data_IF_525835224895
#
_entry.id   IF_525835224895
#
_cell.length_a   1.000
_cell.length_b   1.000
_cell.length_c   1.000
_cell.angle_alpha   90.00
_cell.angle_beta   90.00
_cell.angle_gamma   90.00
#
_symmetry.space_group_name_H-M   'P 1'
#
loop_
_entity.id
_entity.type
_entity.pdbx_description
1 polymer ?
#
# COMPACT_ATOMS: atom_id res chain seq x y z
N UNK A 1 39.75 -2.41 -8.09
CA UNK A 1 39.02 -2.71 -7.48
C UNK A 1 37.95 -1.63 -7.46
N UNK A 2 36.99 -2.71 -8.11
CA UNK A 2 35.61 -2.13 -8.50
C UNK A 2 34.23 -1.95 -7.63
N UNK A 3 34.28 -0.71 -6.83
CA UNK A 3 33.25 -0.25 -6.12
C UNK A 3 32.37 -0.39 -7.01
N UNK A 4 31.42 -1.47 -7.02
CA UNK A 4 29.58 -1.56 -7.13
C UNK A 4 28.65 -0.73 -6.18
N UNK A 5 28.19 0.32 -6.64
CA UNK A 5 27.50 1.34 -5.83
C UNK A 5 26.23 0.58 -6.24
N UNK A 6 25.74 -0.59 -4.41
CA UNK A 6 24.93 -1.05 -4.83
C UNK A 6 23.80 -0.12 -4.35
N UNK A 7 22.98 0.83 -5.56
CA UNK A 7 21.48 1.84 -5.47
C UNK A 7 21.16 0.84 -4.42
N UNK A 8 20.70 1.63 -3.05
CA UNK A 8 19.79 1.07 -1.94
C UNK A 8 18.61 -0.33 -2.72
N UNK A 9 19.06 -1.60 -2.94
CA UNK A 9 18.31 -2.12 -3.37
C UNK A 9 17.36 -2.84 -2.11
N UNK A 10 16.36 -2.39 -2.06
CA UNK A 10 15.16 -2.99 -1.12
C UNK A 10 14.45 -4.37 -1.68
N UNK A 11 14.79 -5.63 -0.78
CA UNK A 11 14.29 -6.95 -0.77
C UNK A 11 13.48 -6.78 0.11
N UNK A 12 12.00 -7.57 -0.67
CA UNK A 12 10.59 -7.77 0.31
C UNK A 12 10.40 -9.36 0.18
N UNK A 13 10.69 -10.18 1.48
CA UNK A 13 10.41 -11.29 1.77
C UNK A 13 9.02 -11.52 2.50
N UNK A 14 7.76 -12.43 1.60
CA UNK A 14 7.05 -12.70 2.53
C UNK A 14 6.47 -13.99 2.67
N UNK A 15 6.23 -14.05 4.01
CA UNK A 15 6.31 -15.24 4.89
C UNK A 15 4.71 -16.06 4.17
N UNK A 16 3.79 -15.51 3.92
CA UNK A 16 3.16 -16.15 3.00
C UNK A 16 1.92 -17.06 4.27
N UNK A 17 2.15 -16.45 5.43
CA UNK A 17 1.25 -16.99 6.23
C UNK A 17 -0.49 -17.06 6.28
N UNK A 18 -0.82 -15.81 5.71
CA UNK A 18 -2.23 -15.97 5.33
C UNK A 18 -2.71 -16.80 4.08
N UNK A 19 -1.66 -17.77 3.01
CA UNK A 19 -1.51 -17.88 1.85
C UNK A 19 -1.44 -19.53 2.60
N UNK A 20 -2.44 -20.53 2.33
CA UNK A 20 -1.72 -22.00 2.70
C UNK A 20 -1.00 -22.24 1.53
N UNK A 21 -1.22 -21.75 0.39
CA UNK A 21 -0.40 -22.46 -0.72
C UNK A 21 0.96 -22.06 -1.24
N UNK A 22 1.17 -20.23 -0.79
CA UNK A 22 2.13 -19.98 -1.15
C UNK A 22 2.58 -19.26 -2.37
N UNK A 23 1.75 -19.65 -2.84
CA UNK A 23 1.25 -19.35 -4.83
C UNK A 23 0.54 -18.11 -5.34
N UNK A 24 -0.11 -18.13 -4.45
CA UNK A 24 -0.97 -16.84 -5.37
C UNK A 24 -0.38 -15.19 -5.41
N UNK A 25 0.52 -15.17 -4.71
CA UNK A 25 0.76 -13.75 -5.08
C UNK A 25 1.90 -14.55 -6.42
N UNK A 26 2.58 -14.99 -6.58
CA UNK A 26 3.04 -15.41 -7.68
C UNK A 26 2.29 -15.18 -8.91
N UNK A 27 1.16 -16.31 -8.91
CA UNK A 27 0.25 -16.85 -9.72
C UNK A 27 -0.62 -15.44 -9.95
N UNK A 28 -1.06 -14.72 -9.48
CA UNK A 28 -1.81 -13.32 -9.44
C UNK A 28 -0.74 -12.31 -10.14
N UNK A 29 0.42 -12.41 -9.98
CA UNK A 29 1.46 -11.09 -10.86
C UNK A 29 1.78 -12.16 -12.29
N UNK A 30 1.85 -13.18 -12.28
CA UNK A 30 1.52 -13.43 -13.69
C UNK A 30 0.33 -13.36 -14.34
N UNK A 31 -0.99 -13.49 -13.85
CA UNK A 31 -1.82 -13.31 -14.89
C UNK A 31 -2.02 -11.63 -15.02
N UNK A 32 -2.12 -11.00 -14.10
CA UNK A 32 -1.77 -9.42 -14.29
C UNK A 32 -0.81 -9.17 -15.57
N UNK A 33 0.33 -10.03 -15.57
CA UNK A 33 1.18 -9.53 -16.61
C UNK A 33 1.08 -10.02 -17.77
N UNK A 34 0.48 -11.26 -17.75
CA UNK A 34 -0.18 -11.78 -19.39
C UNK A 34 -1.26 -11.14 -19.89
N UNK A 35 -2.26 -10.05 -19.11
CA UNK A 35 -3.31 -8.77 -20.01
C UNK A 35 -2.45 -7.76 -19.88
N UNK A 36 -1.63 -7.60 -19.73
CA UNK A 36 -0.27 -6.23 -20.47
C UNK A 36 -0.76 -5.35 -19.12
N UNK A 37 -0.57 -5.87 -17.87
CA UNK A 37 -0.51 -5.09 -16.46
C UNK A 37 0.57 -5.35 -15.67
N UNK A 38 1.42 -3.85 -15.71
CA UNK A 38 3.19 -3.95 -14.80
C UNK A 38 3.04 -4.32 -13.90
N UNK A 39 3.77 -5.75 -13.76
CA UNK A 39 3.86 -6.60 -12.08
C UNK A 39 5.51 -6.53 -11.76
N UNK A 40 5.30 -6.43 -10.19
CA UNK A 40 6.62 -6.81 -9.89
C UNK A 40 7.01 -8.20 -10.13
N UNK A 41 8.10 -8.54 -9.93
CA UNK A 41 8.87 -9.86 -10.23
C UNK A 41 8.64 -10.48 -8.87
N UNK A 42 7.96 -11.53 -9.16
CA UNK A 42 8.11 -12.94 -7.68
C UNK A 42 9.01 -13.81 -7.82
N UNK A 43 9.34 -14.63 -6.67
CA UNK A 43 9.92 -15.35 -6.92
C UNK A 43 9.55 -16.29 -5.46
N UNK A 44 9.79 -18.03 -5.22
CA UNK A 44 10.12 -18.25 -4.18
C UNK A 44 11.54 -18.40 -3.73
N UNK A 45 12.14 -18.25 -2.62
CA UNK A 45 13.59 -18.47 -1.80
C UNK A 45 13.12 -18.96 -1.04
N UNK A 46 14.57 -19.90 -0.55
CA UNK A 46 14.20 -20.60 1.12
C UNK A 46 15.50 -19.80 1.60
N UNK A 47 14.98 -19.69 2.79
CA UNK A 47 15.57 -18.14 3.18
C UNK A 47 16.63 -18.99 4.52
N UNK A 48 17.54 -18.58 4.87
CA UNK A 48 18.52 -18.41 5.63
C UNK A 48 18.96 -17.60 6.58
N UNK A 49 18.83 -17.06 7.64
CA UNK A 49 19.44 -16.17 8.63
C UNK A 49 20.50 -16.65 9.60
N UNK A 50 21.78 -16.41 9.62
CA UNK A 50 23.17 -16.89 10.60
C UNK A 50 23.05 -18.61 10.87
N UNK A 51 22.68 -19.31 9.91
CA UNK A 51 22.91 -20.81 9.89
C UNK A 51 21.18 -21.19 10.04
N UNK A 52 20.12 -20.42 11.04
CA UNK A 52 18.96 -20.67 10.90
C UNK A 52 17.86 -20.55 9.94
N UNK A 53 17.37 -22.12 9.20
CA UNK A 53 16.84 -22.39 8.21
C UNK A 53 15.41 -21.75 8.88
N UNK A 54 14.91 -20.93 7.99
CA UNK A 54 13.42 -19.97 8.59
C UNK A 54 12.50 -20.48 7.53
N UNK A 55 12.62 -21.38 6.46
CA UNK A 55 11.17 -21.91 4.97
C UNK A 55 11.78 -20.97 4.16
N UNK A 56 10.05 -21.61 3.70
CA UNK A 56 10.01 -20.80 1.77
C UNK A 56 9.26 -19.54 2.15
N UNK A 57 9.52 -18.52 2.01
CA UNK A 57 9.52 -17.23 1.64
C UNK A 57 9.10 -16.85 -0.16
N UNK A 58 8.32 -15.72 -0.13
CA UNK A 58 8.16 -15.21 -1.56
C UNK A 58 9.10 -13.71 -1.43
N UNK A 59 9.68 -14.06 -2.52
CA UNK A 59 10.41 -12.36 -2.35
C UNK A 59 9.48 -11.81 -3.99
N UNK A 60 9.50 -10.30 -3.25
CA UNK A 60 8.97 -9.92 -4.48
C UNK A 60 9.55 -8.46 -4.84
N UNK A 61 9.42 -8.16 -5.99
CA UNK A 61 10.40 -7.02 -6.24
C UNK A 61 9.85 -5.83 -5.86
N UNK A 62 10.37 -4.69 -4.71
CA UNK A 62 10.39 -3.50 -4.48
C UNK A 62 9.80 -2.30 -6.15
N UNK A 63 8.61 -1.99 -5.97
CA UNK A 63 7.89 -0.98 -6.59
C UNK A 63 8.53 0.39 -6.31
N UNK A 64 9.88 0.70 -6.96
CA UNK A 64 10.48 1.68 -7.17
C UNK A 64 11.42 2.41 -8.55
N UNK A 65 12.38 3.03 -8.53
CA UNK A 65 12.60 3.63 -9.61
C UNK A 65 13.24 2.32 -10.46
N UNK A 66 13.81 1.70 -10.12
CA UNK A 66 14.35 0.42 -10.93
C UNK A 66 13.31 -0.39 -11.41
N UNK A 67 12.24 -0.73 -10.77
CA UNK A 67 10.84 -1.09 -11.39
C UNK A 67 10.38 -0.53 -12.34
N UNK A 68 10.46 0.85 -12.17
CA UNK A 68 9.83 2.15 -13.70
C UNK A 68 10.54 2.38 -14.33
N UNK A 69 12.10 1.88 -14.25
CA UNK A 69 13.03 2.02 -15.51
C UNK A 69 12.89 0.79 -16.49
N UNK A 70 12.81 -0.23 -15.97
CA UNK A 70 11.88 -1.38 -16.65
C UNK A 70 10.73 -1.51 -17.29
N UNK A 71 9.75 -1.18 -16.43
CA UNK A 71 8.41 -1.00 -17.43
C UNK A 71 8.15 0.16 -18.26
N UNK A 72 8.62 1.29 -17.63
CA UNK A 72 8.88 2.33 -18.37
C UNK A 72 9.93 3.42 -18.72
N UNK A 73 10.72 2.66 -19.89
CA UNK A 73 11.89 3.27 -20.12
C UNK A 73 12.11 4.64 -20.62
N UNK A 74 11.02 5.04 -21.41
CA UNK A 74 11.14 6.84 -21.75
C UNK A 74 10.22 7.66 -20.97
N UNK A 75 9.62 6.87 -19.76
CA UNK A 75 8.66 7.46 -18.58
C UNK A 75 8.95 7.29 -17.36
N UNK A 76 10.20 7.14 -17.12
CA UNK A 76 10.57 6.31 -15.29
C UNK A 76 10.51 7.49 -14.24
N UNK A 77 10.42 8.80 -15.26
CA UNK A 77 10.52 9.78 -14.06
C UNK A 77 9.64 10.26 -12.78
N UNK A 78 8.46 9.85 -13.37
CA UNK A 78 7.14 9.85 -13.05
C UNK A 78 6.98 9.84 -11.02
N UNK A 79 5.52 10.78 -11.11
CA UNK A 79 5.30 10.23 -10.01
C UNK A 79 5.00 8.74 -9.58
N UNK A 80 5.54 8.29 -8.27
CA UNK A 80 4.85 6.79 -7.96
C UNK A 80 4.24 6.88 -6.21
N UNK A 81 2.83 7.06 -6.61
CA UNK A 81 1.99 6.28 -4.72
C UNK A 81 1.68 5.55 -4.83
N UNK A 82 2.41 5.10 -3.15
CA UNK A 82 1.60 3.64 -2.81
C UNK A 82 0.73 4.67 -1.55
N UNK A 83 -0.92 4.82 -2.09
CA UNK A 83 -1.97 5.20 -1.27
C UNK A 83 -2.04 4.09 0.15
N UNK A 84 -2.60 4.90 1.11
CA UNK A 84 -2.65 4.45 2.65
C UNK A 84 -4.12 5.13 2.92
N UNK A 85 -4.37 3.84 3.71
CA UNK A 85 -6.21 4.61 4.23
C UNK A 85 -6.24 5.67 4.68
N UNK A 86 -7.18 6.68 4.64
CA UNK A 86 -7.98 6.69 3.76
C UNK A 86 -7.88 7.42 2.31
N UNK A 87 -6.55 7.98 1.99
CA UNK A 87 -6.58 8.53 1.30
C UNK A 87 -6.26 7.42 0.13
N UNK A 88 -6.19 6.26 -0.26
CA UNK A 88 -6.03 5.20 -0.84
C UNK A 88 -7.90 4.98 -1.36
N UNK A 89 -9.04 5.64 -1.37
CA UNK A 89 -9.73 6.25 -1.14
C UNK A 89 -10.27 6.88 -2.48
N UNK A 90 -9.05 7.47 -2.57
CA UNK A 90 -9.25 8.73 -4.15
C UNK A 90 -10.41 9.46 -4.20
N UNK A 91 -11.42 9.68 -2.95
CA UNK A 91 -12.62 10.29 -2.48
C UNK A 91 -12.46 11.50 -2.54
N UNK A 92 -11.28 12.43 -2.53
CA UNK A 92 -11.32 13.80 -2.03
C UNK A 92 -10.38 14.51 -2.93
N UNK A 93 -10.48 15.51 -2.43
CA UNK A 93 -9.64 16.96 -3.82
C UNK A 93 -9.12 17.66 -2.73
N UNK A 94 -8.17 19.06 -3.62
CA UNK A 94 -7.21 19.95 -3.55
C UNK A 94 -8.03 20.53 -1.90
N UNK A 95 -9.17 21.13 -1.98
CA UNK A 95 -10.14 21.47 -1.07
C UNK A 95 -10.29 20.70 -0.15
N UNK A 96 -10.25 19.43 -0.29
CA UNK A 96 -10.80 18.44 1.27
C UNK A 96 -8.87 18.70 2.13
N UNK A 97 -7.83 18.62 1.50
CA UNK A 97 -7.06 18.74 1.84
C UNK A 97 -6.72 20.31 2.75
N UNK A 98 -7.45 21.16 1.80
CA UNK A 98 -6.78 22.14 2.32
C UNK A 98 -7.99 22.44 3.69
N UNK A 99 -8.73 22.08 3.69
CA UNK A 99 -10.24 21.80 4.79
C UNK A 99 -9.60 21.30 6.11
N UNK A 100 -8.99 20.20 5.82
CA UNK A 100 -8.56 19.36 6.82
C UNK A 100 -7.52 19.88 7.15
N UNK A 101 -6.10 20.69 6.84
CA UNK A 101 -5.08 21.07 7.42
C UNK A 101 -5.75 22.69 8.29
N UNK A 102 -6.78 23.49 7.70
CA UNK A 102 -7.01 24.56 8.82
C UNK A 102 -7.81 23.85 9.63
N UNK A 103 -8.70 22.78 9.69
CA UNK A 103 -8.91 22.09 11.07
C UNK A 103 -8.13 21.53 11.97
N UNK A 104 -6.99 21.12 11.71
CA UNK A 104 -5.41 20.51 11.90
C UNK A 104 -5.39 21.61 13.32
N UNK A 105 -5.02 20.81 14.74
CA UNK A 105 -4.67 22.24 15.28
C UNK A 105 -3.28 21.90 15.14
N UNK A 106 -2.28 23.14 15.33
CA UNK A 106 -0.95 24.17 15.00
C UNK A 106 0.07 22.95 15.87
N UNK A 107 0.89 21.63 15.63
CA UNK A 107 1.38 21.05 16.18
C UNK A 107 2.24 22.11 16.97
N UNK A 108 2.26 22.05 18.20
CA UNK A 108 3.23 22.78 19.21
C UNK A 108 4.50 21.92 18.36
N UNK A 109 5.51 23.12 18.40
CA UNK A 109 6.96 22.56 17.59
C UNK A 109 7.52 21.88 18.58
N UNK A 110 7.66 20.64 18.72
CA UNK A 110 8.49 19.85 19.57
C UNK A 110 9.68 19.61 19.00
N UNK A 111 10.22 19.65 17.83
CA UNK A 111 11.24 19.49 17.60
C UNK A 111 11.66 17.91 17.14
N UNK A 112 10.71 17.24 16.95
CA UNK A 112 10.73 15.76 16.37
C UNK A 112 10.42 15.58 15.43
N UNK A 113 10.85 15.94 14.40
CA UNK A 113 11.18 15.41 13.05
C UNK A 113 11.78 13.94 13.28
N UNK A 114 11.21 13.25 13.78
CA UNK A 114 11.04 11.75 14.10
C UNK A 114 10.83 11.25 12.50
N UNK A 115 10.69 11.01 11.43
CA UNK A 115 10.83 10.38 10.81
C UNK A 115 10.87 8.93 11.10
N UNK A 116 10.04 8.27 12.01
CA UNK A 116 10.16 6.79 12.32
C UNK A 116 9.81 6.33 11.75
N UNK A 117 10.25 5.35 10.52
CA UNK A 117 9.94 4.67 9.81
C UNK A 117 9.03 3.44 10.56
N UNK A 118 7.61 3.66 9.71
CA UNK A 118 6.59 3.12 9.90
C UNK A 118 6.99 1.41 9.38
N UNK A 119 7.83 0.61 10.44
CA UNK A 119 8.27 -0.57 9.59
C UNK A 119 7.23 -2.08 9.56
N UNK A 120 6.90 -1.46 8.39
CA UNK A 120 5.83 -3.13 7.92
C UNK A 120 6.44 -4.20 7.75
N UNK A 121 7.21 -4.90 8.46
CA UNK A 121 8.24 -5.86 8.09
C UNK A 121 9.39 -6.47 8.89
N UNK A 122 9.02 -6.62 10.00
CA UNK A 122 10.08 -6.81 11.17
C UNK A 122 10.63 -5.95 11.85
N UNK A 123 10.27 -5.94 13.05
CA UNK A 123 11.21 -4.44 14.15
C UNK A 123 12.98 -4.34 13.96
N UNK A 124 13.07 -3.33 14.12
CA UNK A 124 14.87 -3.33 14.33
C UNK A 124 15.26 -4.72 15.31
N UNK A 125 16.54 -5.22 13.74
CA UNK A 125 17.17 -6.31 14.13
C UNK A 125 17.66 -6.16 15.73
N UNK A 126 18.36 -4.96 16.34
CA UNK A 126 18.51 -5.43 18.00
C UNK A 126 17.31 -5.71 18.83
N UNK A 127 15.97 -5.33 18.11
CA UNK A 127 15.02 -5.81 19.34
C UNK A 127 14.47 -6.94 19.06
N UNK A 128 14.40 -7.84 17.29
CA UNK A 128 13.95 -9.11 16.79
C UNK A 128 15.17 -10.15 18.30
N UNK A 129 16.49 -9.79 18.18
CA UNK A 129 17.42 -10.44 18.60
C UNK A 129 17.55 -10.78 20.07
N UNK A 130 16.78 -9.62 20.71
CA UNK A 130 16.32 -9.17 22.07
C UNK A 130 15.27 -10.10 22.26
N UNK A 131 14.37 -10.29 21.87
CA UNK A 131 13.36 -11.31 21.64
C UNK A 131 13.66 -12.57 21.60
N UNK A 132 14.09 -12.82 20.31
CA UNK A 132 15.01 -14.61 20.75
C UNK A 132 15.49 -14.72 21.47
N UNK A 133 16.50 -14.18 22.32
CA UNK A 133 17.40 -13.69 23.14
C UNK A 133 16.63 -14.12 24.36
N UNK A 134 15.40 -13.42 24.76
CA UNK A 134 14.46 -13.92 25.68
C UNK A 134 13.52 -15.47 25.63
N UNK A 135 13.29 -15.93 24.30
CA UNK A 135 12.71 -16.91 24.31
C UNK A 135 13.50 -18.41 24.71
N UNK A 136 14.97 -18.09 24.78
CA UNK A 136 15.93 -19.32 25.23
C UNK A 136 15.88 -19.33 26.62
N UNK A 137 15.31 -18.07 27.29
CA UNK A 137 15.18 -18.55 28.92
C UNK A 137 13.63 -19.10 29.92
N UNK A 138 12.84 -19.42 29.05
CA UNK A 138 11.86 -19.62 29.77
C UNK A 138 11.42 -20.79 28.98
N UNK A 139 11.77 -22.10 29.41
CA UNK A 139 11.50 -23.78 29.42
C UNK A 139 11.16 -23.77 31.19
N UNK A 140 10.35 -23.32 31.58
CA UNK A 140 9.79 -23.83 32.82
C UNK A 140 8.40 -23.41 32.84
N UNK A 141 7.73 -24.45 33.51
CA UNK A 141 6.41 -24.66 33.75
C UNK A 141 5.21 -23.63 34.15
N UNK A 142 4.71 -23.27 33.45
CA UNK A 142 2.97 -22.90 34.27
C UNK A 142 1.66 -23.18 33.66
N UNK A 143 1.03 -23.59 33.94
CA UNK A 143 -0.65 -24.21 33.72
C UNK A 143 -1.26 -23.13 33.13
N UNK A 144 -2.44 -23.42 32.48
CA UNK A 144 -3.29 -22.74 31.81
C UNK A 144 -4.43 -22.74 32.53
N UNK A 145 -5.12 -21.77 32.79
CA UNK A 145 -6.18 -21.06 33.69
C UNK A 145 -7.21 -20.76 32.63
N UNK A 146 -8.27 -21.41 32.88
CA UNK A 146 -9.52 -21.10 32.08
C UNK A 146 -10.15 -19.47 31.67
N UNK A 147 -10.57 -19.35 30.62
CA UNK A 147 -11.11 -17.48 30.52
C UNK A 147 -12.50 -18.12 30.54
N UNK A 148 -13.35 -17.39 31.65
CA UNK A 148 -14.64 -16.96 31.93
C UNK A 148 -14.80 -15.32 32.09
N UNK A 149 -15.56 -15.08 31.20
CA UNK A 149 -16.15 -13.57 31.01
C UNK A 149 -15.63 -12.84 30.62
N UNK A 150 -14.75 -12.47 28.99
CA UNK A 150 -14.83 -11.22 28.25
C UNK A 150 -15.99 -11.41 27.28
N UNK A 151 -16.70 -9.58 26.78
CA UNK A 151 -17.52 -9.81 25.84
C UNK A 151 -16.78 -10.00 24.31
N UNK A 152 -17.53 -10.64 23.87
CA UNK A 152 -17.03 -10.81 22.09
C UNK A 152 -16.87 -10.03 21.71
N UNK A 153 -15.29 -9.96 21.03
CA UNK A 153 -14.65 -8.98 20.00
C UNK A 153 -15.84 -8.40 18.88
N UNK A 154 -16.24 -7.27 18.51
CA UNK A 154 -16.72 -6.94 17.45
C UNK A 154 -17.71 -6.12 17.26
N UNK A 155 -18.43 -4.83 18.65
CA UNK A 155 -19.12 -4.28 17.76
C UNK A 155 -18.58 -2.99 18.77
N UNK A 156 -18.82 -1.82 17.06
CA UNK A 156 -18.45 -0.48 17.31
C UNK A 156 -19.51 0.00 17.69
N UNK A 157 -18.90 0.98 18.40
CA UNK A 157 -19.76 1.96 19.16
C UNK A 157 -21.25 2.81 18.44
N UNK A 158 -22.02 2.93 18.61
CA UNK A 158 -23.48 3.32 18.48
C UNK A 158 -22.77 3.98 16.87
N UNK A 159 -22.93 4.02 15.94
CA UNK A 159 -22.92 4.76 14.69
C UNK A 159 -22.55 4.98 13.83
N UNK A 160 -20.94 3.97 13.80
CA UNK A 160 -20.36 3.89 12.63
C UNK A 160 -20.04 3.02 12.05
N UNK A 161 -20.36 2.79 10.38
CA UNK A 161 -20.80 1.98 9.24
C UNK A 161 -19.69 0.46 10.00
N UNK A 162 -20.34 -0.79 10.05
CA UNK A 162 -19.21 -1.81 10.01
C UNK A 162 -18.06 -1.57 9.68
N UNK A 163 -16.65 -2.34 9.83
CA UNK A 163 -15.40 -2.55 9.19
C UNK A 163 -15.75 -3.06 7.72
N UNK A 164 -15.46 -2.08 7.03
CA UNK A 164 -15.18 -3.13 5.56
C UNK A 164 -15.94 -2.75 4.69
N UNK A 165 -17.36 -1.39 4.66
CA UNK A 165 -17.89 -1.10 3.79
C UNK A 165 -17.27 0.15 3.52
N UNK A 166 -17.14 0.42 2.02
CA UNK A 166 -16.64 1.45 1.55
C UNK A 166 -17.53 2.99 1.80
N UNK A 167 -16.86 4.27 2.21
CA UNK A 167 -17.84 5.31 2.36
C UNK A 167 -18.64 5.28 0.88
N UNK A 168 -20.36 5.69 1.20
CA UNK A 168 -21.26 5.68 0.43
C UNK A 168 -20.31 6.50 -0.48
N UNK A 169 -20.89 6.78 -1.99
CA UNK A 169 -20.31 7.19 -3.16
C UNK A 169 -21.05 9.16 -2.45
N UNK A 170 -20.09 9.83 -2.16
CA UNK A 170 -20.11 11.22 -2.53
C UNK A 170 -19.78 11.11 -0.43
N UNK A 171 -19.58 10.49 0.24
CA UNK A 171 -19.41 11.09 1.60
C UNK A 171 -17.94 11.83 1.71
N UNK A 172 -17.83 12.33 2.72
CA UNK A 172 -16.71 13.72 2.52
C UNK A 172 -15.72 12.32 3.30
N UNK A 173 -14.44 12.14 3.21
CA UNK A 173 -13.39 11.09 3.43
C UNK A 173 -13.17 11.52 5.18
N UNK A 174 -12.72 10.33 5.83
CA UNK A 174 -12.93 10.84 7.44
C UNK A 174 -11.22 10.93 7.69
N UNK A 175 -11.21 11.54 8.84
CA UNK A 175 -10.00 12.42 9.18
C UNK A 175 -8.94 11.09 9.28
N UNK A 176 -7.67 11.25 8.74
CA UNK A 176 -6.59 9.81 8.55
C UNK A 176 -6.07 10.39 10.08
N UNK A 177 -6.06 8.79 10.67
CA UNK A 177 -5.64 8.24 12.43
C UNK A 177 -4.08 8.36 12.15
N UNK A 178 -3.99 8.96 12.80
CA UNK A 178 -2.31 9.45 13.29
C UNK A 178 -1.30 10.76 13.06
N UNK A 179 -2.81 11.70 13.04
CA UNK A 179 -2.41 13.25 12.51
C UNK A 179 -1.97 13.70 10.94
N UNK A 180 -1.58 12.49 10.18
CA UNK A 180 -1.50 12.62 9.13
C UNK A 180 -2.33 13.44 7.68
N UNK A 181 -2.01 14.14 6.52
CA UNK A 181 -2.68 14.62 5.97
C UNK A 181 -3.06 13.77 4.64
N UNK A 182 -3.90 13.88 3.94
CA UNK A 182 -4.31 13.28 2.75
C UNK A 182 -2.89 13.46 2.00
N UNK A 183 -2.23 14.42 1.76
CA UNK A 183 -0.87 14.48 0.90
C UNK A 183 -0.22 12.99 1.19
N UNK A 184 0.18 13.11 2.75
CA UNK A 184 0.68 12.21 3.44
C UNK A 184 0.45 10.41 3.02
N UNK A 185 -0.61 10.64 3.38
CA UNK A 185 -1.77 9.76 3.43
C UNK A 185 -1.25 8.74 1.79
N UNK A 186 -1.83 9.78 0.66
CA UNK A 186 -1.65 9.16 -0.46
C UNK A 186 -0.19 9.04 -0.80
N UNK A 187 1.04 9.31 -0.28
CA UNK A 187 2.34 8.36 0.05
C UNK A 187 3.15 8.36 -1.25
N UNK A 188 3.68 9.70 -1.62
CA UNK A 188 4.81 9.78 -2.71
C UNK A 188 5.90 8.95 -2.15
N UNK A 189 6.40 8.66 -3.17
CA UNK A 189 7.58 7.28 -3.49
C UNK A 189 8.77 7.75 -4.39
N UNK A 190 8.74 8.41 -5.33
CA UNK A 190 9.37 9.47 -6.06
C UNK A 190 9.44 10.57 -6.27
N UNK A 191 10.49 11.45 -6.28
CA UNK A 191 10.32 12.87 -6.36
C UNK A 191 9.89 13.40 -5.50
N UNK A 192 10.04 12.78 -3.97
CA UNK A 192 9.76 13.33 -2.87
C UNK A 192 10.66 14.45 -2.40
N UNK A 193 11.73 14.97 -2.76
CA UNK A 193 12.04 16.14 -2.39
C UNK A 193 12.19 17.58 -3.52
N UNK A 194 11.16 17.51 -4.18
CA UNK A 194 10.76 18.15 -5.20
C UNK A 194 9.54 18.10 -5.64
N UNK A 195 8.41 17.38 -4.57
CA UNK A 195 7.31 17.03 -5.17
C UNK A 195 5.85 17.99 -6.13
N UNK A 196 5.52 17.32 -7.16
CA UNK A 196 4.88 17.74 -7.83
C UNK A 196 3.48 17.16 -8.17
N UNK A 197 2.24 17.86 -7.39
CA UNK A 197 1.11 16.53 -7.01
C UNK A 197 0.11 17.62 -8.09
N UNK A 198 0.65 18.02 -9.34
CA UNK A 198 -0.59 19.20 -10.02
C UNK A 198 -1.51 17.96 -10.86
N UNK A 199 -0.82 16.78 -11.70
CA UNK A 199 -1.28 15.67 -12.02
C UNK A 199 -2.17 14.98 -10.96
N UNK A 200 -1.73 14.76 -9.73
CA UNK A 200 -2.65 14.20 -8.91
C UNK A 200 -3.92 14.42 -8.65
N UNK A 201 -4.02 15.81 -8.41
CA UNK A 201 -5.33 16.85 -7.95
C UNK A 201 -6.13 17.18 -9.26
N UNK A 202 -5.17 17.14 -10.50
CA UNK A 202 -6.28 16.97 -11.89
C UNK A 202 -7.31 15.39 -11.63
N UNK A 203 -6.32 14.34 -11.78
CA UNK A 203 -6.87 13.46 -11.80
C UNK A 203 -8.02 13.07 -10.65
N UNK A 204 -7.93 13.33 -9.01
CA UNK A 204 -8.92 13.69 -8.42
C UNK A 204 -9.84 14.30 -8.36
N UNK A 205 -9.98 15.42 -8.74
CA UNK A 205 -11.02 16.74 -9.52
C UNK A 205 -11.84 15.71 -10.54
N UNK A 206 -11.17 15.34 -11.90
CA UNK A 206 -11.88 14.65 -12.89
C UNK A 206 -12.71 13.52 -11.99
N UNK A 207 -12.45 12.44 -11.42
CA UNK A 207 -12.93 11.44 -10.76
C UNK A 207 -13.47 11.91 -9.80
N UNK A 208 -13.68 12.77 -9.11
CA UNK A 208 -15.23 13.11 -8.19
C UNK A 208 -16.04 14.09 -8.82
N UNK A 209 -15.56 15.28 -9.61
CA UNK A 209 -16.04 16.32 -9.86
C UNK A 209 -16.87 16.48 -11.16
N UNK A 210 -16.77 15.33 -12.16
CA UNK A 210 -16.51 15.80 -13.48
C UNK A 210 -18.02 15.10 -13.98
N UNK A 211 -18.73 16.06 -14.58
CA UNK A 211 -20.05 15.52 -14.88
C UNK A 211 -20.35 14.01 -15.88
N UNK A 212 -21.41 13.57 -15.28
CA UNK A 212 -21.71 11.89 -16.15
C UNK A 212 -21.68 12.49 -17.30
N UNK A 213 -22.21 13.56 -18.00
CA UNK A 213 -22.04 13.53 -19.75
C UNK A 213 -20.89 13.90 -20.25
N UNK A 214 -19.67 14.36 -19.45
CA UNK A 214 -18.25 14.21 -20.03
C UNK A 214 -17.48 13.42 -19.65
N UNK A 215 -17.64 12.81 -18.38
CA UNK A 215 -16.77 11.81 -17.07
C UNK A 215 -16.10 10.80 -18.19
N UNK A 216 -16.98 10.21 -19.57
CA UNK A 216 -16.19 9.34 -20.19
C UNK A 216 -14.70 9.78 -21.03
N UNK A 217 -15.23 11.26 -21.42
CA UNK A 217 -14.28 12.20 -22.01
C UNK A 217 -12.67 13.01 -20.80
N UNK A 218 -13.13 12.93 -20.04
CA UNK A 218 -12.38 13.60 -18.82
C UNK A 218 -11.95 13.01 -18.37
N UNK A 219 -11.98 11.36 -18.01
CA UNK A 219 -11.47 10.39 -16.96
C UNK A 219 -10.17 9.73 -18.20
N UNK A 220 -10.59 9.73 -19.43
CA UNK A 220 -9.27 8.98 -20.82
C UNK A 220 -8.20 10.12 -20.44
N UNK A 221 -8.50 11.26 -20.12
CA UNK A 221 -7.38 12.48 -20.18
C UNK A 221 -6.59 11.99 -18.80
N UNK A 222 -6.93 11.45 -17.97
CA UNK A 222 -6.06 11.01 -16.96
C UNK A 222 -6.35 9.97 -16.36
N UNK A 223 -6.51 9.37 -17.00
CA UNK A 223 -6.20 7.39 -16.35
C UNK A 223 -6.18 6.88 -17.75
N UNK A 224 -5.27 6.00 -17.76
CA UNK A 224 -5.50 4.48 -19.02
C UNK A 224 -6.84 4.07 -18.04
N UNK A 225 -7.75 4.23 -18.81
CA UNK A 225 -9.26 3.29 -18.63
C UNK A 225 -8.88 1.76 -19.14
N UNK A 226 -8.18 1.87 -20.25
CA UNK A 226 -8.37 0.05 -20.64
C UNK A 226 -7.44 -0.06 -19.59
N UNK A 227 -5.79 -0.16 -18.85
CA UNK A 227 -5.70 -0.74 -18.08
C UNK A 227 -6.18 -0.90 -16.60
N UNK A 228 -7.10 0.10 -16.27
CA UNK A 228 -7.84 0.11 -15.20
C UNK A 228 -8.74 -1.31 -15.66
N UNK A 229 -9.61 -0.87 -16.68
CA UNK A 229 -10.76 -2.31 -16.53
C UNK A 229 -9.73 -2.91 -16.68
N UNK A 230 -8.91 -3.55 -17.43
CA UNK A 230 -7.90 -5.08 -17.18
C UNK A 230 -7.68 -5.17 -15.61
N UNK A 231 -7.63 -4.09 -14.68
CA UNK A 231 -7.15 -4.24 -13.52
C UNK A 231 -7.99 -4.95 -12.60
N UNK A 232 -9.40 -4.01 -12.94
CA UNK A 232 -10.55 -4.37 -12.10
C UNK A 232 -11.15 -5.93 -12.49
N UNK A 233 -11.05 -6.18 -13.45
CA UNK A 233 -11.22 -8.00 -14.47
C UNK A 233 -10.15 -8.55 -13.38
N UNK A 234 -9.35 -8.48 -13.36
CA UNK A 234 -8.46 -9.68 -13.15
C UNK A 234 -8.55 -9.88 -11.53
N UNK A 235 -8.77 -8.67 -10.80
CA UNK A 235 -8.62 -8.25 -9.41
C UNK A 235 -10.42 -8.81 -8.90
N UNK A 236 -11.24 -8.91 -9.39
CA UNK A 236 -12.42 -9.61 -9.57
C UNK A 236 -12.66 -11.10 -9.33
N UNK A 237 -11.46 -11.66 -10.59
CA UNK A 237 -11.41 -13.35 -10.91
C UNK A 237 -10.74 -13.65 -9.65
N UNK A 238 -9.68 -13.08 -8.98
CA UNK A 238 -8.76 -13.68 -7.58
C UNK A 238 -8.90 -12.67 -6.58
N UNK A 239 -10.26 -12.16 -6.40
CA UNK A 239 -11.18 -11.62 -5.38
C UNK A 239 -9.98 -11.22 -4.47
N UNK A 240 -9.55 -9.97 -5.22
CA UNK A 240 -8.24 -9.46 -4.79
C UNK A 240 -9.59 -8.05 -4.22
N UNK A 241 -9.98 -7.35 -2.87
CA UNK A 241 -10.54 -6.58 -2.59
C UNK A 241 -10.30 -5.85 -1.91
N UNK A 242 -8.89 -6.21 -0.78
CA UNK A 242 -8.11 -5.09 -0.67
C UNK A 242 -7.59 -4.21 -1.28
N UNK A 243 -7.84 -3.39 -2.24
CA UNK A 243 -7.77 -2.48 -3.25
C UNK A 243 -8.76 -1.77 -3.40
N UNK A 244 -8.46 -0.38 -4.14
CA UNK A 244 -9.32 0.39 -4.29
C UNK A 244 -11.02 0.39 -4.41
N UNK A 245 -11.11 -0.80 -5.21
CA UNK A 245 -12.60 -1.48 -5.63
C UNK A 245 -13.41 -1.91 -3.91
N UNK A 246 -12.22 -1.66 -3.03
CA UNK A 246 -12.76 -2.78 -1.77
C UNK A 246 -12.49 -1.67 -0.82
N UNK A 247 -11.19 -2.01 -0.06
CA UNK A 247 -10.49 -1.75 1.24
C UNK A 247 -9.91 -0.34 0.93
N UNK A 248 -9.62 -0.08 -0.09
CA UNK A 248 -8.61 1.02 -0.46
C UNK A 248 -7.06 0.85 0.27
N UNK A 249 -6.91 -0.46 -0.42
CA UNK A 249 -4.98 -0.46 0.01
C UNK A 249 -4.29 -1.24 -1.11
N UNK A 250 -2.93 -1.64 -1.15
CA UNK A 250 -2.51 -2.59 -2.00
C UNK A 250 -2.55 -2.62 -3.88
N UNK A 251 -2.29 -1.26 -4.00
CA UNK A 251 -1.87 -0.80 -5.00
C UNK A 251 -1.15 0.19 -5.42
N UNK A 252 -0.54 0.53 -6.41
CA UNK A 252 0.55 1.74 -6.59
C UNK A 252 -0.08 2.59 -7.42
N UNK A 253 -0.68 4.01 -7.89
CA UNK A 253 -0.68 4.33 -8.66
C UNK A 253 0.52 5.14 -9.40
N UNK A 254 0.94 4.89 -10.84
CA UNK A 254 2.12 5.87 -11.30
C UNK A 254 1.44 6.42 -12.48
N UNK A 255 2.09 8.13 -12.45
CA UNK A 255 1.94 9.07 -13.30
C UNK A 255 2.91 9.11 -14.52
N UNK A 256 2.49 8.71 -15.95
CA UNK A 256 3.09 9.39 -17.08
C UNK A 256 2.33 9.83 -17.78
N UNK A 257 2.93 11.10 -17.73
CA UNK A 257 2.74 12.56 -19.00
C UNK A 257 1.17 12.72 -18.21
N UNK A 258 1.39 12.78 -16.98
CA UNK A 258 -0.39 12.98 -16.49
C UNK A 258 -0.99 12.46 -16.35
N UNK A 259 -1.41 11.28 -16.85
CA UNK A 259 -1.96 9.97 -16.86
C UNK A 259 -1.78 9.23 -15.97
N UNK A 260 -2.34 8.29 -15.27
CA UNK A 260 -2.32 7.43 -14.25
C UNK A 260 -2.47 6.11 -14.54
N UNK A 261 -1.77 5.03 -14.39
CA UNK A 261 -2.04 3.58 -14.36
C UNK A 261 -1.92 2.91 -12.75
N UNK A 262 -2.75 1.89 -13.26
CA UNK A 262 -3.01 1.06 -11.14
C UNK A 262 -1.55 -0.26 -11.87
N UNK A 263 -0.83 0.06 -10.48
CA UNK A 263 -0.16 -1.32 -10.62
C UNK A 263 -0.37 -1.94 -9.33
N UNK A 264 -0.74 -2.92 -9.52
CA UNK A 264 -1.02 -4.04 -8.26
C UNK A 264 -0.42 -4.83 -7.06
N UNK A 265 -0.28 -4.54 -6.29
CA UNK A 265 0.65 -4.90 -4.58
C UNK A 265 0.05 -5.96 -4.22
N UNK A 266 0.63 -6.54 -3.10
CA UNK A 266 0.53 -7.42 -2.02
C UNK A 266 -0.59 -8.06 -1.93
N UNK A 267 -0.82 -9.08 -3.11
CA UNK A 267 -1.82 -10.23 -4.02
C UNK A 267 -2.10 -11.55 -2.94
N UNK A 268 -1.24 -11.53 -1.89
CA UNK A 268 -1.62 -12.59 -0.77
C UNK A 268 -2.68 -12.79 -0.18
N UNK A 269 -3.80 -11.79 -0.13
CA UNK A 269 -4.98 -12.00 0.75
C UNK A 269 -6.10 -11.74 -0.11
N UNK A 270 -6.53 -13.05 -0.70
CA UNK A 270 -7.96 -13.77 -1.49
C UNK A 270 -8.17 -15.01 -1.32
#
# INVERSE_FOLDING_TARGET
MAAHHWDNVQLNFNNGFSDPTLIRECLAYELFEQIGIPTPRASFVDLWINDTHLGVYTQVEQIDKTFLRRHFPNNANGNLYKPEMPAAFLNWTKKDLEEQRASMPATPDDGSANNQEINLGGGKWSEILRALEQEKSVVGEAGIPEARNMPPPGMPPPGMPPPGMPPPPGAPPGPLGGGRDYLEGIGLKTNENNPDHTALFHFLDVLNNAPDETFPEEIEQVLDVDEALRFLAVSTLIVHLDNYIGLGHNYYLYEIDGKFIIIPWDLNMG
#
